data_IF_882782370376
#
_entry.id   IF_882782370376
#
_cell.length_a   1.000
_cell.length_b   1.000
_cell.length_c   1.000
_cell.angle_alpha   90.00
_cell.angle_beta   90.00
_cell.angle_gamma   90.00
#
_symmetry.space_group_name_H-M   'P 1'
#
loop_
_entity.id
_entity.type
_entity.pdbx_description
1 polymer ?
#
# COMPACT_ATOMS: atom_id res chain seq x y z
N UNK A 1 3.10 -20.56 7.48
CA UNK A 1 2.36 -19.29 8.25
C UNK A 1 1.29 -19.26 7.30
N UNK A 2 0.13 -19.52 6.09
CA UNK A 2 -0.59 -19.51 5.75
C UNK A 2 -1.25 -17.89 5.58
N UNK A 3 -0.60 -16.98 4.78
CA UNK A 3 -1.34 -15.61 4.90
C UNK A 3 -2.92 -16.24 4.31
N UNK A 4 -3.82 -15.80 4.99
CA UNK A 4 -5.09 -15.79 4.49
C UNK A 4 -5.60 -14.62 3.67
N UNK A 5 -5.64 -14.52 2.23
CA UNK A 5 -5.86 -13.61 1.66
C UNK A 5 -7.10 -13.83 1.31
N UNK A 6 -8.41 -13.12 2.33
CA UNK A 6 -9.88 -13.75 1.98
C UNK A 6 -10.21 -13.60 0.49
N UNK A 7 -10.10 -14.26 -0.31
CA UNK A 7 -10.92 -14.20 -2.08
C UNK A 7 -11.78 -13.67 -1.66
N UNK A 8 -11.67 -12.47 -1.98
CA UNK A 8 -13.49 -11.75 -2.11
C UNK A 8 -13.68 -10.99 -0.76
N UNK A 9 -13.04 -10.40 -0.28
CA UNK A 9 -13.04 -9.04 0.60
C UNK A 9 -13.04 -7.75 0.12
N UNK A 10 -14.32 -7.11 0.41
CA UNK A 10 -14.05 -5.62 -0.01
C UNK A 10 -13.59 -4.46 1.50
N UNK A 11 -12.09 -4.53 1.19
CA UNK A 11 -11.27 -3.74 1.79
C UNK A 11 -11.71 -1.90 1.83
N UNK A 12 -11.94 -1.69 3.06
CA UNK A 12 -11.97 -0.11 2.81
C UNK A 12 -10.25 0.61 3.37
N UNK A 13 -9.87 0.70 2.21
CA UNK A 13 -8.36 1.11 2.08
C UNK A 13 -8.34 2.25 2.71
N UNK A 14 -9.09 3.16 2.66
CA UNK A 14 -8.89 4.75 4.30
C UNK A 14 -8.57 4.22 5.47
N UNK A 15 -9.44 3.07 5.74
CA UNK A 15 -8.45 2.10 7.57
C UNK A 15 -7.33 1.54 7.32
N UNK A 16 -6.82 1.11 5.59
CA UNK A 16 -5.73 0.25 5.73
C UNK A 16 -4.42 0.68 5.65
N UNK A 17 -4.81 2.05 5.50
CA UNK A 17 -3.35 3.40 5.93
C UNK A 17 -3.61 4.16 6.52
N UNK A 18 -2.98 4.80 7.95
CA UNK A 18 -2.71 6.25 8.50
C UNK A 18 -1.76 6.80 7.68
N UNK A 19 -2.25 8.10 7.26
CA UNK A 19 -1.62 9.18 7.15
C UNK A 19 -0.58 9.82 8.24
N UNK A 20 0.41 10.30 7.91
CA UNK A 20 1.30 10.74 8.83
C UNK A 20 2.40 11.91 8.11
N UNK A 21 1.92 13.08 9.21
CA UNK A 21 2.85 14.35 8.74
C UNK A 21 4.06 14.31 8.39
N UNK A 22 4.78 14.89 7.53
CA UNK A 22 6.40 14.76 7.14
C UNK A 22 6.96 13.53 6.47
N UNK A 23 5.58 12.78 5.97
CA UNK A 23 6.43 11.17 5.76
C UNK A 23 5.57 10.52 4.37
N UNK A 24 6.04 9.75 3.69
CA UNK A 24 5.34 8.64 3.37
C UNK A 24 5.11 7.26 3.58
N UNK A 25 3.94 6.97 4.19
CA UNK A 25 2.96 5.69 4.43
C UNK A 25 2.79 4.71 3.21
N UNK A 26 3.42 3.28 3.32
CA UNK A 26 3.55 2.63 1.88
C UNK A 26 3.20 1.13 2.50
N UNK A 27 1.63 0.03 2.20
CA UNK A 27 1.47 -0.96 2.98
C UNK A 27 1.20 -1.64 2.11
N UNK A 28 1.65 -2.68 1.41
CA UNK A 28 1.75 -3.67 0.54
C UNK A 28 0.22 -4.69 0.99
N UNK A 29 -0.88 -4.60 0.47
CA UNK A 29 -2.19 -5.54 -0.02
C UNK A 29 -1.75 -7.19 -0.39
N UNK A 30 -1.31 -6.82 -1.48
CA UNK A 30 -1.26 -8.27 -2.18
C UNK A 30 0.47 -8.16 -2.69
N UNK A 31 1.09 -9.62 -2.55
CA UNK A 31 2.25 -9.58 -2.95
C UNK A 31 2.46 -10.84 -3.83
N UNK A 32 2.03 -10.95 -5.04
CA UNK A 32 2.15 -12.23 -5.54
C UNK A 32 2.78 -12.73 -6.85
N UNK A 33 3.43 -13.42 -7.28
CA UNK A 33 4.23 -14.15 -8.43
C UNK A 33 3.87 -12.96 -9.94
N UNK A 34 2.37 -13.06 -9.88
CA UNK A 34 1.90 -12.38 -11.05
C UNK A 34 1.66 -10.74 -11.25
N UNK A 35 1.96 -10.00 -9.70
CA UNK A 35 1.81 -8.63 -9.42
C UNK A 35 1.54 -8.50 -8.02
N UNK A 36 1.86 -7.05 -7.88
CA UNK A 36 2.07 -6.88 -6.42
C UNK A 36 1.20 -5.20 -6.06
N UNK A 37 -0.19 -5.24 -5.29
CA UNK A 37 -1.14 -4.10 -4.86
C UNK A 37 -0.40 -3.08 -3.55
N UNK A 38 0.02 -2.48 -3.83
CA UNK A 38 0.39 -1.32 -2.91
C UNK A 38 0.04 0.13 -2.66
N UNK A 39 -0.81 0.72 -1.12
CA UNK A 39 -1.54 1.29 -0.80
C UNK A 39 -0.19 2.43 -0.67
N UNK A 40 -0.31 3.84 -0.81
CA UNK A 40 0.26 4.67 -0.46
C UNK A 40 -0.29 5.62 0.08
N UNK A 41 0.53 6.76 1.21
CA UNK A 41 -0.07 8.20 1.83
C UNK A 41 1.11 8.84 1.52
N UNK A 42 0.20 9.96 0.63
CA UNK A 42 1.55 10.90 0.48
C UNK A 42 1.50 12.04 1.95
N UNK A 43 1.93 12.88 2.48
CA UNK A 43 1.68 13.74 3.26
C UNK A 43 1.84 14.96 1.95
N UNK A 44 1.34 16.26 2.07
CA UNK A 44 1.97 17.66 1.33
C UNK A 44 2.92 17.32 1.14
N UNK A 45 3.72 17.61 0.02
CA UNK A 45 4.98 17.98 -0.73
C UNK A 45 5.77 16.65 -0.21
N UNK A 46 5.36 15.52 0.04
CA UNK A 46 5.74 13.81 -0.01
C UNK A 46 5.44 13.35 -1.29
N UNK A 47 6.45 12.71 -2.04
CA UNK A 47 6.24 11.55 -3.11
C UNK A 47 7.65 10.38 -3.31
N UNK A 48 7.19 9.58 -4.42
CA UNK A 48 7.84 8.33 -4.49
C UNK A 48 8.76 8.98 -5.85
N UNK A 49 10.11 8.94 -5.38
CA UNK A 49 11.12 9.05 -7.34
C UNK A 49 10.67 7.99 -7.76
N UNK A 50 10.70 8.75 -8.83
CA UNK A 50 10.85 7.17 -10.46
C UNK A 50 12.48 6.87 -10.18
N UNK A 51 12.62 5.48 -9.94
CA UNK A 51 13.22 4.53 -9.75
C UNK A 51 12.80 3.68 -11.41
N UNK A 52 13.60 4.53 -12.40
CA UNK A 52 13.44 4.38 -13.50
C UNK A 52 14.26 3.40 -14.10
N UNK A 53 14.42 1.71 -14.54
CA UNK A 53 15.51 1.02 -14.90
C UNK A 53 15.67 0.48 -16.65
#
# INVERSE_FOLDING_TARGET
>A
MSEKVDLAHVFDLAKMLDYQEGSVVSRTIINKEVGTVTLFSFDKDEGLSEHTT
#
